data_IF_842059080067
#
_entry.id   IF_842059080067
#
_cell.length_a   1.000
_cell.length_b   1.000
_cell.length_c   1.000
_cell.angle_alpha   90.00
_cell.angle_beta   90.00
_cell.angle_gamma   90.00
#
_symmetry.space_group_name_H-M   'P 1'
#
loop_
_entity.id
_entity.type
_entity.pdbx_description
1 polymer ?
#
# COMPACT_ATOMS: atom_id res chain seq x y z
N UNK A 1 51.32 46.97 33.20
CA UNK A 1 51.85 46.68 32.03
C UNK A 1 51.45 45.47 31.88
N UNK A 2 50.44 44.90 31.03
CA UNK A 2 50.23 44.64 29.86
C UNK A 2 50.79 43.35 29.46
N UNK A 3 50.53 41.87 29.06
CA UNK A 3 49.92 40.90 28.58
C UNK A 3 49.03 39.66 28.77
N UNK A 4 47.86 39.54 28.09
CA UNK A 4 47.79 38.78 26.80
C UNK A 4 47.75 37.42 26.96
N UNK A 5 46.47 36.80 26.74
CA UNK A 5 45.79 36.25 25.84
C UNK A 5 44.95 35.67 26.05
N UNK A 6 43.34 36.00 25.56
CA UNK A 6 42.03 34.94 25.23
C UNK A 6 42.42 34.12 24.08
N UNK A 7 41.96 32.60 24.68
CA UNK A 7 41.31 31.28 23.60
C UNK A 7 40.10 31.97 23.53
N UNK A 8 39.59 32.23 21.85
CA UNK A 8 38.43 31.80 21.43
C UNK A 8 38.25 30.49 20.28
N UNK A 9 37.20 29.59 20.97
CA UNK A 9 36.65 28.87 20.29
C UNK A 9 36.34 28.68 18.54
N UNK A 10 36.39 28.37 17.61
CA UNK A 10 35.57 29.05 16.25
C UNK A 10 35.04 27.90 16.25
N UNK A 11 33.87 27.63 16.13
CA UNK A 11 32.79 26.82 15.33
C UNK A 11 32.45 26.92 13.93
N UNK A 12 33.29 25.72 13.32
CA UNK A 12 33.13 25.27 11.67
C UNK A 12 32.11 25.29 10.92
N UNK A 13 31.23 26.29 10.85
CA UNK A 13 30.09 26.37 9.64
C UNK A 13 30.48 25.80 8.49
N UNK A 14 30.08 24.62 7.93
CA UNK A 14 30.39 23.93 6.34
C UNK A 14 29.29 24.44 6.13
N UNK A 15 28.76 25.18 5.16
CA UNK A 15 28.15 25.38 4.12
C UNK A 15 27.85 24.08 2.63
N UNK A 16 26.59 23.53 3.30
CA UNK A 16 26.29 22.39 1.74
C UNK A 16 25.52 23.67 1.08
N UNK A 17 26.10 24.14 0.11
CA UNK A 17 25.52 24.96 -1.36
C UNK A 17 23.91 23.28 -1.37
N UNK A 18 23.12 24.07 -1.06
CA UNK A 18 21.70 23.48 -2.09
C UNK A 18 21.92 23.72 -3.50
N UNK A 19 22.03 22.43 -4.18
CA UNK A 19 21.51 22.89 -5.93
C UNK A 19 20.06 22.29 -5.72
N UNK A 20 19.65 23.74 -5.94
CA UNK A 20 18.34 23.65 -6.60
C UNK A 20 17.79 22.82 -7.44
N UNK A 21 17.54 21.69 -7.65
CA UNK A 21 16.96 20.92 -8.98
C UNK A 21 15.96 20.98 -8.79
N UNK A 22 15.13 21.46 -9.92
CA UNK A 22 13.82 22.00 -9.89
C UNK A 22 12.80 20.64 -9.45
N UNK A 23 12.05 20.31 -8.84
CA UNK A 23 10.94 19.62 -8.48
C UNK A 23 10.05 19.95 -9.65
N UNK A 24 10.19 19.24 -10.47
CA UNK A 24 8.78 18.93 -11.48
C UNK A 24 8.28 18.20 -10.80
N UNK A 25 6.91 18.94 -10.47
CA UNK A 25 5.59 18.03 -9.80
C UNK A 25 5.55 16.59 -10.69
N UNK A 26 5.60 15.24 -9.90
CA UNK A 26 5.27 14.31 -10.81
C UNK A 26 4.24 13.77 -11.04
N UNK A 27 3.58 13.86 -11.78
CA UNK A 27 2.11 13.08 -12.17
C UNK A 27 1.82 12.26 -11.39
N UNK A 28 0.30 12.55 -10.50
CA UNK A 28 -0.13 11.21 -9.37
C UNK A 28 -0.38 9.56 -10.37
N UNK A 29 0.34 9.10 -9.85
CA UNK A 29 -0.28 7.81 -10.86
C UNK A 29 1.57 7.07 -11.30
N UNK A 30 2.26 7.93 -11.40
CA UNK A 30 3.65 7.75 -12.41
C UNK A 30 4.64 7.02 -11.23
N UNK A 31 5.81 6.15 -11.34
CA UNK A 31 6.53 5.71 -10.23
C UNK A 31 7.71 6.49 -10.64
N UNK A 32 8.67 6.11 -9.54
CA UNK A 32 9.91 7.36 -9.55
C UNK A 32 10.78 6.07 -8.85
N UNK A 33 12.05 5.90 -9.52
CA UNK A 33 12.98 5.31 -8.50
C UNK A 33 13.82 5.65 -7.71
N UNK A 34 13.67 7.18 -7.52
CA UNK A 34 14.30 8.04 -6.51
C UNK A 34 15.90 8.35 -6.83
N UNK A 35 16.66 9.06 -6.37
CA UNK A 35 17.97 8.88 -6.68
C UNK A 35 18.92 8.47 -5.63
N UNK A 36 18.73 7.26 -5.56
CA UNK A 36 19.47 6.00 -4.84
C UNK A 36 20.56 6.06 -4.01
N UNK A 37 20.78 7.00 -3.25
CA UNK A 37 21.79 7.26 -2.47
C UNK A 37 21.74 5.97 -1.26
N UNK A 38 22.30 4.89 -1.54
CA UNK A 38 23.69 4.54 -2.09
C UNK A 38 23.72 3.07 -2.53
N UNK A 39 24.06 2.42 -3.93
CA UNK A 39 24.98 1.90 -3.92
C UNK A 39 25.22 0.12 -4.53
N UNK A 40 24.98 -0.30 -5.63
CA UNK A 40 25.74 -1.06 -6.44
C UNK A 40 24.53 -2.27 -6.62
N UNK A 41 24.09 -2.18 -7.55
CA UNK A 41 24.19 -3.83 -8.21
C UNK A 41 24.92 -5.24 -8.07
N UNK A 42 23.88 -6.20 -8.15
CA UNK A 42 24.14 -7.53 -8.15
C UNK A 42 23.00 -8.29 -8.93
N UNK A 43 23.48 -8.89 -10.45
CA UNK A 43 23.45 -9.75 -11.18
C UNK A 43 21.86 -10.21 -10.88
N UNK A 44 20.80 -11.01 -11.88
CA UNK A 44 19.54 -11.72 -11.78
C UNK A 44 20.48 -13.03 -12.25
N UNK A 45 19.58 -14.08 -11.60
CA UNK A 45 19.58 -15.43 -11.99
C UNK A 45 18.24 -16.18 -12.36
N UNK A 46 17.73 -17.12 -13.46
CA UNK A 46 16.31 -17.37 -13.71
C UNK A 46 15.34 -17.91 -12.85
N UNK A 47 13.99 -17.40 -12.42
CA UNK A 47 13.33 -17.70 -11.64
C UNK A 47 11.54 -18.58 -12.75
N UNK A 48 11.27 -19.59 -12.22
CA UNK A 48 9.80 -20.00 -12.69
C UNK A 48 8.68 -20.02 -11.54
N UNK A 49 7.17 -19.41 -12.07
CA UNK A 49 6.27 -19.02 -10.96
C UNK A 49 5.56 -20.56 -10.49
N UNK A 50 4.67 -20.80 -9.58
CA UNK A 50 4.20 -21.73 -9.63
C UNK A 50 2.93 -21.80 -10.16
N UNK A 51 2.65 -23.49 -10.00
CA UNK A 51 1.56 -23.53 -10.87
C UNK A 51 0.00 -23.01 -9.92
N UNK A 52 -0.60 -21.93 -9.77
CA UNK A 52 -1.52 -22.13 -8.86
C UNK A 52 -2.43 -23.03 -9.60
N UNK A 53 -3.41 -23.57 -8.09
CA UNK A 53 -5.25 -24.05 -8.72
C UNK A 53 -5.81 -23.30 -8.21
N UNK A 54 -6.86 -23.08 -9.83
CA UNK A 54 -7.97 -22.35 -9.53
C UNK A 54 -8.70 -22.52 -8.63
N UNK A 55 -9.05 -21.34 -7.58
CA UNK A 55 -9.56 -21.13 -6.41
C UNK A 55 -10.58 -21.53 -6.90
N UNK A 56 -11.96 -22.55 -6.32
CA UNK A 56 -13.42 -22.16 -6.33
C UNK A 56 -13.53 -20.63 -5.53
N UNK A 57 -14.57 -19.61 -5.84
CA UNK A 57 -14.36 -18.50 -5.32
C UNK A 57 -15.08 -18.92 -4.24
N UNK A 58 -14.92 -18.36 -2.71
CA UNK A 58 -15.93 -18.87 -1.61
C UNK A 58 -17.07 -18.43 -1.86
N UNK A 59 -18.09 -19.03 -1.71
CA UNK A 59 -19.41 -18.94 -1.53
C UNK A 59 -19.16 -18.28 -0.51
N UNK A 60 -19.62 -17.30 -0.64
CA UNK A 60 -20.51 -16.32 0.42
C UNK A 60 -21.39 -17.10 0.55
N UNK A 61 -21.82 -17.24 1.66
CA UNK A 61 -23.07 -17.98 1.90
C UNK A 61 -24.30 -17.11 1.38
N UNK A 62 -25.47 -17.58 1.23
CA UNK A 62 -26.18 -17.15 0.59
C UNK A 62 -27.11 -16.21 1.43
N UNK A 63 -26.69 -15.81 2.69
CA UNK A 63 -27.33 -14.97 3.68
C UNK A 63 -25.61 -13.67 4.12
N UNK A 64 -24.51 -13.65 3.26
CA UNK A 64 -23.68 -12.99 3.74
C UNK A 64 -23.50 -12.12 2.13
N UNK A 65 -23.49 -12.79 0.70
CA UNK A 65 -23.89 -12.58 -0.06
C UNK A 65 -25.14 -11.79 -0.43
N UNK A 66 -26.29 -11.60 0.06
CA UNK A 66 -27.46 -11.20 0.46
C UNK A 66 -27.22 -9.74 1.44
N UNK A 67 -26.56 -9.84 1.74
CA UNK A 67 -25.88 -9.13 3.19
C UNK A 67 -25.31 -7.55 2.90
N UNK A 68 -24.65 -8.13 1.52
CA UNK A 68 -23.91 -6.99 0.87
C UNK A 68 -24.83 -6.55 -0.12
N UNK A 69 -25.45 -5.75 0.09
CA UNK A 69 -26.44 -5.06 -0.93
C UNK A 69 -25.68 -4.38 -1.67
N UNK A 70 -25.23 -4.44 -2.83
CA UNK A 70 -25.02 -2.73 -3.90
C UNK A 70 -25.62 -1.93 -3.22
N UNK A 71 -24.50 -0.90 -2.55
CA UNK A 71 -25.33 0.32 -2.50
C UNK A 71 -26.29 1.14 -3.34
N UNK A 72 -27.26 0.45 -3.85
CA UNK A 72 -28.69 1.00 -4.53
C UNK A 72 -28.97 2.04 -4.67
N UNK A 73 -28.81 3.11 -4.13
CA UNK A 73 -28.57 4.26 -4.15
C UNK A 73 -27.49 4.82 -4.05
N UNK A 74 -27.39 5.80 -5.34
CA UNK A 74 -26.30 6.60 -6.17
C UNK A 74 -25.93 7.76 -4.92
N UNK A 75 -26.86 8.46 -4.03
CA UNK A 75 -26.17 9.24 -2.74
C UNK A 75 -25.14 8.45 -1.79
N UNK A 76 -25.81 7.38 -1.32
CA UNK A 76 -24.82 6.63 -0.51
C UNK A 76 -24.05 5.95 -0.73
N UNK A 77 -23.74 5.76 -2.22
CA UNK A 77 -22.59 5.02 -2.70
C UNK A 77 -21.56 6.51 -2.70
N UNK A 78 -21.90 7.03 -3.52
CA UNK A 78 -20.98 8.70 -3.30
C UNK A 78 -20.65 9.01 -1.98
N UNK A 79 -21.39 8.73 -1.32
CA UNK A 79 -21.11 9.71 0.00
C UNK A 79 -19.60 8.75 0.80
N UNK A 80 -19.95 7.29 0.14
CA UNK A 80 -18.97 5.89 0.77
C UNK A 80 -17.45 6.61 0.29
N UNK A 81 -17.27 7.28 -1.00
CA UNK A 81 -15.79 7.33 -1.40
C UNK A 81 -15.64 9.23 -0.89
N UNK A 82 -16.42 9.55 0.18
CA UNK A 82 -16.08 10.77 0.79
C UNK A 82 -14.80 10.66 1.53
N UNK A 83 -14.13 11.55 1.58
CA UNK A 83 -12.49 11.57 2.89
C UNK A 83 -13.13 11.57 3.98
N UNK A 84 -12.79 10.85 5.03
CA UNK A 84 -12.66 11.07 6.54
C UNK A 84 -11.10 10.97 6.88
N UNK A 85 -10.53 11.95 7.57
CA UNK A 85 -9.45 11.72 8.06
C UNK A 85 -8.93 12.60 9.43
N UNK A 86 -7.41 12.11 10.13
CA UNK A 86 -7.06 12.78 11.18
C UNK A 86 -5.77 13.19 10.75
N UNK A 87 -5.81 14.82 11.24
CA UNK A 87 -4.08 15.16 11.69
C UNK A 87 -3.66 14.83 12.62
N UNK A 88 -1.92 14.82 12.98
CA UNK A 88 -1.44 14.57 13.99
C UNK A 88 -1.33 15.41 15.17
N UNK A 89 -2.30 16.45 14.57
CA UNK A 89 -2.56 17.43 15.98
C UNK A 89 -3.68 17.05 16.46
N UNK A 90 -4.67 16.13 16.06
CA UNK A 90 -5.56 15.61 16.53
C UNK A 90 -7.15 16.48 15.83
N UNK A 91 -6.86 17.35 15.00
CA UNK A 91 -8.35 17.98 14.13
C UNK A 91 -9.03 16.49 13.29
N UNK A 92 -10.12 16.43 12.70
CA UNK A 92 -10.91 15.56 12.22
C UNK A 92 -10.92 16.28 10.98
N UNK A 93 -10.69 15.91 10.26
CA UNK A 93 -10.77 16.33 8.36
C UNK A 93 -12.42 15.20 7.60
N UNK A 94 -12.94 15.99 7.50
CA UNK A 94 -14.22 15.65 6.24
C UNK A 94 -13.87 16.50 5.07
N UNK A 95 -14.42 15.47 4.18
CA UNK A 95 -14.16 15.98 2.59
C UNK A 95 -15.18 15.13 1.97
N UNK A 96 -16.14 15.98 1.35
CA UNK A 96 -17.16 15.25 0.50
C UNK A 96 -16.63 14.71 -0.89
N UNK A 97 -17.45 13.62 -1.51
CA UNK A 97 -16.44 13.29 -2.50
C UNK A 97 -16.54 14.30 -3.94
N UNK A 98 -15.75 14.68 -4.58
CA UNK A 98 -15.41 15.54 -5.60
C UNK A 98 -16.61 15.35 -6.88
N UNK A 99 -16.51 16.13 -7.63
CA UNK A 99 -17.81 15.78 -9.01
C UNK A 99 -17.17 15.04 -9.74
N UNK A 100 -15.86 14.19 -9.88
CA UNK A 100 -15.02 13.53 -10.92
C UNK A 100 -15.24 12.07 -10.04
N UNK A 101 -15.18 12.07 -8.90
CA UNK A 101 -15.58 11.37 -8.10
C UNK A 101 -17.06 10.10 -8.31
N UNK A 102 -18.32 11.27 -8.04
CA UNK A 102 -19.33 11.37 -8.56
C UNK A 102 -19.60 10.50 -9.83
N UNK A 103 -19.08 11.36 -10.61
CA UNK A 103 -19.78 10.83 -12.16
C UNK A 103 -19.10 9.19 -12.19
N UNK A 104 -17.69 8.72 -11.90
CA UNK A 104 -16.72 7.45 -12.08
C UNK A 104 -18.01 6.64 -11.01
N UNK A 105 -18.61 7.35 -9.67
CA UNK A 105 -19.41 6.40 -9.30
C UNK A 105 -20.87 5.80 -9.77
N UNK A 106 -21.33 6.54 -10.13
CA UNK A 106 -22.43 6.77 -11.17
C UNK A 106 -22.06 6.09 -12.62
N UNK A 107 -21.06 6.07 -13.42
CA UNK A 107 -21.19 5.01 -14.33
C UNK A 107 -20.96 3.32 -13.96
N UNK A 108 -20.06 3.41 -12.91
CA UNK A 108 -19.44 1.92 -12.23
C UNK A 108 -21.04 1.29 -12.00
N UNK A 109 -22.22 2.43 -11.11
CA UNK A 109 -23.22 1.78 -10.63
C UNK A 109 -24.39 1.41 -11.70
N UNK A 110 -24.50 2.09 -13.19
CA UNK A 110 -24.86 1.43 -14.05
C UNK A 110 -24.40 0.67 -15.42
N UNK A 111 -23.04 0.57 -15.31
CA UNK A 111 -22.14 -0.23 -16.07
C UNK A 111 -22.99 -1.83 -15.84
N UNK A 112 -23.14 -2.27 -16.94
CA UNK A 112 -23.75 -3.91 -17.12
C UNK A 112 -23.17 -4.79 -16.68
N UNK A 113 -23.60 -5.67 -15.98
CA UNK A 113 -22.65 -7.14 -15.20
C UNK A 113 -21.96 -7.73 -15.83
N UNK A 114 -21.92 -7.55 -17.45
CA UNK A 114 -21.27 -8.15 -18.53
C UNK A 114 -20.08 -7.22 -19.03
N UNK A 115 -19.02 -7.67 -18.71
CA UNK A 115 -17.82 -6.12 -19.26
C UNK A 115 -17.37 -7.11 -20.60
N UNK A 116 -17.63 -6.52 -21.43
CA UNK A 116 -17.37 -6.30 -23.19
C UNK A 116 -16.80 -5.13 -22.96
N UNK A 117 -15.14 -5.13 -23.30
CA UNK A 117 -13.93 -4.61 -24.17
C UNK A 117 -13.82 -3.31 -23.80
N UNK A 118 -13.11 -2.99 -23.64
CA UNK A 118 -11.93 -2.04 -24.23
C UNK A 118 -10.79 -2.10 -24.28
N UNK A 119 -9.95 -1.23 -25.10
CA UNK A 119 -8.29 -1.66 -25.38
C UNK A 119 -7.10 -1.36 -24.30
N UNK A 120 -7.66 -1.09 -23.10
CA UNK A 120 -6.03 -1.22 -21.87
C UNK A 120 -6.32 -2.47 -21.28
N UNK A 121 -5.36 -3.58 -21.92
CA UNK A 121 -5.21 -4.25 -21.27
C UNK A 121 -4.33 -4.71 -20.18
N UNK A 122 -4.42 -5.35 -19.14
CA UNK A 122 -3.35 -5.54 -18.12
C UNK A 122 -2.43 -5.92 -18.35
N UNK A 123 -1.20 -5.24 -17.27
CA UNK A 123 0.13 -6.26 -17.55
C UNK A 123 -0.18 -7.87 -17.92
N UNK A 124 -0.30 -8.77 -18.73
CA UNK A 124 -0.25 -9.69 -18.84
C UNK A 124 1.49 -10.61 -18.25
N UNK A 125 0.78 -11.81 -17.63
CA UNK A 125 1.86 -12.77 -17.14
C UNK A 125 3.56 -12.93 -17.05
N UNK A 126 3.50 -11.60 -16.69
CA UNK A 126 5.16 -11.51 -16.51
C UNK A 126 5.55 -11.62 -14.96
N UNK A 127 6.59 -12.48 -15.11
CA UNK A 127 7.67 -12.20 -13.55
C UNK A 127 7.98 -11.13 -13.54
N UNK A 128 8.44 -10.39 -11.88
CA UNK A 128 9.56 -9.47 -11.80
C UNK A 128 11.13 -9.76 -11.79
N UNK A 129 11.73 -9.09 -12.51
CA UNK A 129 13.04 -9.57 -12.61
C UNK A 129 14.38 -9.21 -10.97
N UNK A 130 13.09 -8.43 -10.28
CA UNK A 130 13.80 -7.89 -9.19
C UNK A 130 13.74 -9.31 -8.11
N UNK A 131 13.02 -10.09 -8.12
CA UNK A 131 12.90 -11.48 -7.41
C UNK A 131 13.10 -12.83 -7.17
N UNK A 132 14.69 -12.89 -6.70
CA UNK A 132 15.41 -14.11 -7.06
C UNK A 132 15.84 -14.71 -5.65
N UNK A 133 15.48 -16.16 -5.59
CA UNK A 133 15.20 -17.47 -4.73
C UNK A 133 15.41 -16.98 -3.07
N UNK A 134 15.06 -17.85 -2.42
CA UNK A 134 15.70 -19.55 -1.25
C UNK A 134 14.58 -19.57 -0.26
N UNK A 135 14.24 -20.50 -0.24
CA UNK A 135 12.79 -21.19 0.53
C UNK A 135 13.18 -21.13 2.10
N UNK A 136 12.02 -21.57 2.74
CA UNK A 136 11.72 -22.44 3.75
C UNK A 136 10.95 -21.86 4.70
N UNK A 137 9.09 -22.06 4.71
CA UNK A 137 8.37 -23.13 5.70
C UNK A 137 7.32 -21.67 6.65
N UNK A 138 6.34 -22.19 7.47
CA UNK A 138 4.74 -21.87 7.12
C UNK A 138 4.31 -21.04 7.94
N UNK A 139 3.08 -20.21 7.68
CA UNK A 139 1.70 -20.39 7.28
C UNK A 139 1.09 -19.52 6.07
N UNK A 140 0.88 -20.42 5.64
CA UNK A 140 1.16 -20.42 3.58
C UNK A 140 -0.32 -21.32 2.75
N UNK A 141 -0.41 -21.17 1.57
CA UNK A 141 -0.99 -21.50 0.86
C UNK A 141 -0.15 -22.57 0.25
N UNK A 142 -0.45 -24.29 0.40
CA UNK A 142 0.53 -25.17 0.30
C UNK A 142 2.04 -24.86 0.92
N UNK A 143 3.06 -24.32 0.28
CA UNK A 143 4.49 -24.49 0.82
C UNK A 143 4.90 -22.79 0.98
N UNK A 144 5.38 -22.40 2.18
CA UNK A 144 5.53 -21.14 2.07
C UNK A 144 6.95 -20.72 1.04
N UNK A 145 6.43 -19.80 0.14
CA UNK A 145 7.35 -19.14 -0.84
C UNK A 145 7.57 -17.78 -0.77
N UNK A 146 7.47 -17.59 0.58
CA UNK A 146 7.81 -16.23 1.28
C UNK A 146 9.31 -16.29 1.20
N UNK A 147 10.01 -15.37 0.15
CA UNK A 147 11.76 -14.87 0.89
C UNK A 147 11.91 -13.59 1.26
N UNK A 148 12.37 -13.79 2.49
CA UNK A 148 12.94 -12.55 2.85
C UNK A 148 13.42 -11.66 2.04
N UNK A 149 13.48 -10.38 1.98
CA UNK A 149 14.54 -9.03 1.38
C UNK A 149 15.52 -8.87 2.25
N UNK A 150 16.76 -9.16 1.29
CA UNK A 150 17.73 -9.25 2.37
C UNK A 150 17.97 -7.68 1.98
N UNK A 151 18.54 -7.07 1.00
CA UNK A 151 19.00 -5.65 0.82
C UNK A 151 17.87 -4.76 0.26
N UNK A 152 16.73 -4.77 1.35
CA UNK A 152 16.14 -3.62 1.25
C UNK A 152 16.44 -1.85 0.90
N UNK A 153 17.31 -1.86 0.70
CA UNK A 153 17.93 -0.17 0.45
C UNK A 153 18.05 0.02 -1.13
N UNK A 154 17.45 -0.85 -1.88
CA UNK A 154 17.26 -0.77 -3.19
C UNK A 154 15.79 -0.83 -3.69
N UNK A 155 15.27 0.17 -5.15
CA UNK A 155 14.03 0.39 -5.57
C UNK A 155 13.66 -1.01 -6.18
N UNK A 156 12.87 -2.06 -5.75
CA UNK A 156 11.26 -0.98 -4.83
C UNK A 156 11.48 -1.55 -3.56
N UNK A 157 12.51 -1.91 -3.29
CA UNK A 157 12.16 -2.15 -1.80
C UNK A 157 12.08 -0.95 -0.39
N UNK A 158 13.07 0.08 -0.89
CA UNK A 158 13.29 1.56 -0.77
C UNK A 158 12.00 2.06 -0.27
N UNK A 159 11.00 2.34 -1.26
CA UNK A 159 9.72 2.71 -1.25
C UNK A 159 8.94 2.20 -0.39
N UNK A 160 9.24 0.45 0.37
CA UNK A 160 8.19 -0.51 1.19
C UNK A 160 8.05 -0.32 2.60
N UNK A 161 7.44 0.05 3.66
CA UNK A 161 8.08 0.37 4.75
C UNK A 161 7.33 -0.60 5.67
N UNK A 162 7.31 -0.24 6.74
CA UNK A 162 6.98 -0.55 8.10
C UNK A 162 5.90 0.15 8.27
N UNK A 163 5.05 0.18 8.84
CA UNK A 163 3.76 0.84 9.44
C UNK A 163 3.46 0.46 10.73
N UNK A 164 3.93 1.31 12.05
CA UNK A 164 3.33 1.29 13.29
C UNK A 164 2.51 2.36 13.94
N UNK A 165 1.51 1.84 14.16
CA UNK A 165 0.67 2.72 15.02
C UNK A 165 0.24 2.50 16.35
N UNK A 166 -0.35 3.27 17.18
CA UNK A 166 -0.72 3.11 18.63
C UNK A 166 -2.15 3.44 18.58
N UNK A 167 -2.74 2.05 19.19
CA UNK A 167 -3.89 2.25 19.97
C UNK A 167 -4.33 3.43 21.30
N UNK A 168 -5.23 4.53 20.77
CA UNK A 168 -5.18 5.42 22.00
C UNK A 168 -5.87 4.44 23.31
N UNK A 169 -6.79 3.44 22.92
CA UNK A 169 -7.49 2.77 24.06
C UNK A 169 -6.55 1.93 25.19
N UNK A 170 -5.28 1.06 24.10
CA UNK A 170 -5.12 -0.13 24.61
C UNK A 170 -3.14 0.60 24.91
N UNK A 171 -3.02 1.66 24.50
CA UNK A 171 -1.53 1.89 24.49
C UNK A 171 -0.68 1.28 23.99
N UNK A 172 -0.74 0.12 22.99
CA UNK A 172 -0.62 -0.74 22.29
C UNK A 172 -0.19 -0.32 20.89
N UNK A 173 1.01 -0.90 20.46
CA UNK A 173 1.10 -0.83 18.69
C UNK A 173 0.69 -1.77 18.42
N UNK A 174 0.33 -1.75 16.90
CA UNK A 174 0.09 -2.85 16.23
C UNK A 174 1.09 -2.31 14.96
N UNK A 175 0.78 -2.99 13.90
CA UNK A 175 1.82 -2.97 12.80
C UNK A 175 0.96 -3.83 11.40
N UNK A 176 1.48 -2.81 10.67
CA UNK A 176 1.32 -2.57 9.24
C UNK A 176 2.11 -2.83 8.20
N UNK A 177 2.06 -2.88 7.18
CA UNK A 177 2.87 -2.73 5.92
C UNK A 177 2.30 -1.27 5.08
N UNK A 178 3.28 -0.59 4.76
CA UNK A 178 2.56 0.39 3.59
C UNK A 178 3.71 1.02 2.54
N UNK A 179 3.14 1.54 1.50
CA UNK A 179 3.85 1.49 0.48
C UNK A 179 3.97 3.14 0.07
N UNK A 180 5.35 3.69 -0.24
CA UNK A 180 5.28 4.98 -1.24
C UNK A 180 5.05 4.69 -2.49
N UNK A 181 3.48 6.07 -2.37
CA UNK A 181 3.31 6.32 -4.15
C UNK A 181 3.24 7.59 -4.74
N UNK A 182 4.23 8.84 -3.54
CA UNK A 182 4.27 10.06 -4.02
C UNK A 182 5.81 10.60 -3.09
N UNK A 183 5.67 11.99 -3.14
CA UNK A 183 6.92 12.56 -2.57
C UNK A 183 6.42 12.40 -1.15
N UNK A 184 5.50 12.44 -0.35
CA UNK A 184 5.02 12.13 0.74
C UNK A 184 3.65 11.69 0.93
N UNK A 185 2.93 10.79 0.42
CA UNK A 185 2.20 10.22 0.23
C UNK A 185 2.41 8.96 -0.07
N UNK A 186 1.62 7.77 1.03
CA UNK A 186 2.02 6.56 1.54
C UNK A 186 0.77 6.33 1.77
N UNK A 187 0.53 4.81 0.97
CA UNK A 187 -0.61 3.79 0.69
C UNK A 187 -0.90 2.37 1.37
N UNK A 188 -1.36 2.22 2.36
CA UNK A 188 -1.68 1.09 2.98
C UNK A 188 -3.18 1.14 2.85
N UNK A 189 -3.91 -0.15 4.44
CA UNK A 189 -5.43 -0.30 4.60
C UNK A 189 -5.98 0.63 5.52
N UNK A 190 -6.71 0.71 5.36
CA UNK A 190 -7.60 1.85 6.60
C UNK A 190 -7.69 0.91 8.06
N UNK A 191 -7.83 -0.17 7.76
CA UNK A 191 -7.97 -0.67 9.69
C UNK A 191 -6.47 -0.40 9.66
N UNK A 192 -5.67 -0.25 8.92
CA UNK A 192 -4.28 0.16 9.92
C UNK A 192 -4.23 1.41 10.41
N UNK A 193 -5.35 2.34 10.19
CA UNK A 193 -5.70 3.48 10.47
C UNK A 193 -6.90 3.54 11.29
N UNK A 194 -7.61 3.38 11.13
CA UNK A 194 -8.73 3.07 11.86
C UNK A 194 -9.35 1.63 12.38
N UNK A 195 -9.54 1.40 13.88
CA UNK A 195 -10.17 0.82 14.73
C UNK A 195 -11.87 0.31 14.59
N UNK A 196 -12.06 -0.19 14.32
CA UNK A 196 -13.72 -0.39 14.82
C UNK A 196 -14.07 -1.15 15.77
N UNK A 197 -13.44 -1.61 16.48
CA UNK A 197 -13.26 -2.42 17.59
C UNK A 197 -13.13 -1.23 18.76
N UNK A 198 -12.01 0.07 18.53
CA UNK A 198 -11.84 0.73 19.35
C UNK A 198 -13.02 2.21 19.16
N UNK A 199 -13.86 2.32 17.81
CA UNK A 199 -14.72 3.04 17.35
C UNK A 199 -13.46 4.46 16.96
N UNK A 200 -12.35 4.17 17.10
CA UNK A 200 -11.28 5.05 16.95
C UNK A 200 -10.35 5.24 15.98
N UNK A 201 -9.55 6.41 15.60
CA UNK A 201 -8.13 6.30 15.15
C UNK A 201 -7.45 6.22 15.99
N UNK A 202 -6.16 5.36 14.71
CA UNK A 202 -5.03 5.05 15.68
C UNK A 202 -4.13 6.45 15.68
N UNK A 203 -3.05 6.37 16.54
CA UNK A 203 -2.16 7.54 16.95
C UNK A 203 -0.88 6.89 16.59
N UNK A 204 0.26 8.24 16.23
CA UNK A 204 1.59 7.92 16.62
C UNK A 204 2.01 7.26 15.30
N UNK A 205 1.58 7.45 14.39
CA UNK A 205 2.21 7.07 13.22
C UNK A 205 3.65 6.56 12.91
N UNK A 206 4.30 5.78 12.82
CA UNK A 206 5.16 5.74 11.88
C UNK A 206 5.83 4.81 11.26
N UNK A 207 6.29 5.58 10.24
CA UNK A 207 6.65 5.25 8.73
C UNK A 207 8.14 4.53 8.88
N UNK A 208 8.51 3.19 8.56
CA UNK A 208 9.68 2.78 8.93
C UNK A 208 9.98 2.28 7.46
N UNK A 209 10.66 3.09 6.17
CA UNK A 209 10.86 2.71 4.86
C UNK A 209 12.26 1.25 5.28
N UNK A 210 12.21 0.32 4.21
CA UNK A 210 13.05 -0.52 3.80
C UNK A 210 13.34 -1.40 5.21
N UNK A 211 12.79 -1.04 6.37
CA UNK A 211 13.24 -1.59 7.52
C UNK A 211 13.79 -3.42 7.35
N UNK A 212 14.56 -3.44 7.89
CA UNK A 212 15.00 -4.74 7.65
C UNK A 212 14.97 -5.73 9.05
N UNK A 213 14.93 -5.31 10.06
CA UNK A 213 15.75 -5.46 11.30
C UNK A 213 14.50 -5.01 12.72
N UNK A 214 14.70 -4.87 14.38
CA UNK A 214 14.28 -4.93 15.09
C UNK A 214 14.85 -3.97 16.00
N UNK A 215 16.20 -2.91 15.20
CA UNK A 215 16.68 -2.19 15.82
C UNK A 215 16.71 -0.72 15.09
N UNK A 216 17.43 0.05 15.68
CA UNK A 216 17.44 1.54 14.66
C UNK A 216 18.34 1.36 13.84
N UNK A 217 19.36 0.43 14.00
CA UNK A 217 20.48 0.38 13.01
C UNK A 217 19.99 -0.45 11.53
N UNK A 218 19.00 -1.07 11.97
CA UNK A 218 17.77 -1.95 11.10
C UNK A 218 17.20 -1.08 10.06
N UNK A 219 17.05 0.02 10.51
CA UNK A 219 16.11 1.30 9.59
C UNK A 219 16.80 2.05 8.85
N UNK A 220 17.24 1.99 7.49
CA UNK A 220 18.39 1.91 6.77
C UNK A 220 18.72 3.46 6.06
N UNK A 221 16.82 3.67 5.96
CA UNK A 221 16.38 5.17 5.82
C UNK A 221 16.11 6.02 6.78
N UNK A 222 15.99 5.81 8.40
CA UNK A 222 15.37 6.32 8.92
C UNK A 222 13.60 5.81 9.58
N UNK A 223 13.10 6.68 10.38
CA UNK A 223 11.76 6.57 11.16
C UNK A 223 11.08 7.96 10.74
N UNK A 224 9.45 8.10 9.94
CA UNK A 224 9.13 9.02 9.43
C UNK A 224 7.63 9.55 10.03
N UNK A 225 7.64 10.77 10.88
CA UNK A 225 6.45 10.97 11.67
C UNK A 225 5.34 11.29 10.51
N UNK A 226 3.52 11.47 10.58
CA UNK A 226 2.61 11.56 9.89
C UNK A 226 1.76 13.08 10.35
N UNK A 227 1.94 13.81 9.07
CA UNK A 227 1.26 14.94 8.82
C UNK A 227 -0.49 14.83 9.15
N UNK A 228 -1.23 13.82 8.18
CA UNK A 228 -2.76 13.49 8.33
C UNK A 228 -2.55 11.70 8.13
N UNK A 229 -3.67 11.16 8.22
CA UNK A 229 -4.13 10.13 7.75
C UNK A 229 -5.59 10.01 7.34
N UNK A 230 -6.18 9.30 6.43
CA UNK A 230 -7.10 9.38 5.74
C UNK A 230 -7.60 8.20 4.80
N UNK A 231 -9.27 7.46 5.27
CA UNK A 231 -10.02 6.38 5.06
C UNK A 231 -11.12 6.87 4.29
N UNK A 232 -11.50 5.62 3.12
CA UNK A 232 -13.14 5.96 2.42
C UNK A 232 -14.10 6.68 3.87
N UNK A 233 -14.80 7.13 3.21
CA UNK A 233 -15.47 7.63 3.95
C UNK A 233 -16.79 6.28 4.61
N UNK A 234 -17.21 5.35 4.07
CA UNK A 234 -17.55 4.23 3.54
C UNK A 234 -17.32 3.11 4.67
N UNK A 235 -15.78 3.11 4.58
CA UNK A 235 -14.94 2.20 5.62
C UNK A 235 -15.68 2.17 7.03
N UNK A 236 -16.00 3.45 7.73
CA UNK A 236 -16.59 3.68 9.28
C UNK A 236 -18.26 3.87 9.10
N UNK A 237 -18.87 4.31 8.04
CA UNK A 237 -20.72 4.84 7.79
C UNK A 237 -20.89 3.16 7.88
N UNK A 238 -20.51 2.65 6.84
CA UNK A 238 -21.02 1.44 6.16
C UNK A 238 -20.63 0.16 7.26
N UNK A 239 -19.69 0.42 8.42
CA UNK A 239 -19.96 -0.93 8.88
C UNK A 239 -21.04 -1.79 10.04
N UNK A 240 -21.20 -3.01 9.75
CA UNK A 240 -22.64 -3.88 10.11
C UNK A 240 -21.65 -4.33 11.60
N UNK A 241 -20.70 -4.32 11.80
CA UNK A 241 -20.49 -4.85 13.33
C UNK A 241 -19.49 -6.03 13.17
N UNK A 242 -19.03 -6.41 11.34
CA UNK A 242 -18.26 -7.30 11.29
C UNK A 242 -17.77 -6.75 10.05
N UNK A 243 -15.81 -6.99 9.46
CA UNK A 243 -14.81 -6.46 8.98
C UNK A 243 -15.39 -7.02 7.89
N UNK A 244 -16.21 -8.05 7.37
CA UNK A 244 -16.42 -8.55 5.90
C UNK A 244 -17.47 -7.44 5.06
N UNK A 245 -18.13 -6.44 5.88
CA UNK A 245 -19.08 -5.48 6.00
C UNK A 245 -18.86 -4.29 4.72
N UNK A 246 -17.04 -4.16 5.23
CA UNK A 246 -16.59 -2.58 5.13
C UNK A 246 -15.00 -3.20 4.29
N UNK A 247 -14.64 -4.31 3.65
CA UNK A 247 -13.86 -4.58 2.77
C UNK A 247 -13.53 -3.63 1.92
N UNK A 248 -14.78 -3.64 1.04
CA UNK A 248 -14.82 -2.76 -0.39
C UNK A 248 -14.29 -1.25 -0.42
N UNK A 249 -13.89 -0.89 0.89
CA UNK A 249 -13.41 0.64 1.56
C UNK A 249 -11.93 0.55 2.31
N UNK A 250 -11.48 -1.10 2.71
CA UNK A 250 -10.58 -0.92 3.38
C UNK A 250 -9.04 -0.42 2.57
N UNK A 251 -8.99 1.48 2.02
CA UNK A 251 -7.86 2.03 1.95
C UNK A 251 -7.65 2.90 2.69
N UNK A 252 -6.39 2.95 2.86
CA UNK A 252 -5.64 4.02 3.70
C UNK A 252 -4.76 4.75 2.66
N UNK A 253 -4.90 6.06 3.08
CA UNK A 253 -3.57 6.97 3.13
C UNK A 253 -3.21 7.93 3.88
N UNK A 254 -1.97 8.00 4.00
CA UNK A 254 -1.01 8.84 4.84
C UNK A 254 -0.09 9.51 4.67
N UNK A 255 -0.28 11.03 4.69
CA UNK A 255 0.48 11.91 4.48
C UNK A 255 1.94 12.09 5.33
N UNK A 256 3.06 11.78 5.07
CA UNK A 256 4.12 11.80 5.69
C UNK A 256 4.29 14.04 6.25
N UNK A 257 5.50 13.82 7.35
CA UNK A 257 5.77 15.48 7.51
C UNK A 257 6.47 15.85 6.44
N UNK A 258 7.33 14.73 5.85
CA UNK A 258 8.45 14.94 5.27
C UNK A 258 8.20 14.22 3.56
N UNK A 259 8.99 15.17 2.64
CA UNK A 259 8.77 14.82 1.45
C UNK A 259 10.30 13.49 0.82
N UNK A 260 9.95 12.14 1.90
CA UNK A 260 10.63 10.91 1.98
C UNK A 260 11.10 10.58 0.64
N UNK A 261 9.84 10.44 0.13
CA UNK A 261 9.25 9.56 -2.13
C UNK A 261 11.07 10.33 -2.59
N UNK A 262 10.55 11.44 -2.59
CA UNK A 262 11.54 12.36 -3.37
C UNK A 262 13.21 11.46 -3.78
N UNK A 263 13.83 10.85 -2.27
CA UNK A 263 14.95 9.87 -2.51
C UNK A 263 14.53 8.68 -2.51
N UNK A 264 13.89 8.04 -1.82
CA UNK A 264 14.33 6.79 -1.80
C UNK A 264 12.94 6.22 -3.02
N UNK A 265 12.23 6.81 -4.14
CA UNK A 265 11.12 7.02 -4.54
C UNK A 265 10.01 5.94 -4.40
N UNK A 266 8.92 5.90 -5.07
CA UNK A 266 7.36 5.88 -5.03
C UNK A 266 7.39 4.42 -6.02
N UNK A 267 6.02 3.16 -5.72
CA UNK A 267 5.58 2.82 -6.96
C UNK A 267 4.87 3.66 -7.85
N UNK A 268 4.06 3.11 -9.11
CA UNK A 268 2.96 3.82 -9.65
C UNK A 268 2.07 3.09 -9.37
N UNK A 269 0.91 3.90 -9.53
CA UNK A 269 -0.47 3.14 -9.81
C UNK A 269 -1.21 2.93 -10.74
N UNK A 270 -1.94 2.41 -11.21
CA UNK A 270 -2.93 2.76 -12.38
C UNK A 270 -4.63 1.63 -11.93
N UNK A 271 -5.32 1.97 -12.86
CA UNK A 271 -6.50 1.51 -12.95
C UNK A 271 -6.34 0.87 -14.68
N UNK A 272 -7.05 -0.45 -14.53
CA UNK A 272 -7.18 -1.04 -15.34
C UNK A 272 -8.52 -1.66 -15.77
N UNK A 273 -9.29 -1.59 -16.65
CA UNK A 273 -10.50 -1.61 -17.02
C UNK A 273 -10.63 -3.34 -16.57
N UNK A 274 -9.97 -4.24 -17.71
CA UNK A 274 -9.94 -5.56 -17.51
C UNK A 274 -8.41 -5.59 -16.80
N UNK A 275 -8.17 -6.27 -15.74
CA UNK A 275 -7.06 -6.24 -15.22
C UNK A 275 -6.20 -7.88 -15.92
N UNK A 276 -7.53 -8.48 -16.54
CA UNK A 276 -7.03 -10.09 -17.09
C UNK A 276 -6.08 -10.97 -15.88
N UNK A 277 -5.83 -12.16 -16.54
CA UNK A 277 -4.84 -13.13 -15.50
C UNK A 277 -3.46 -11.79 -15.69
N UNK A 278 -2.64 -12.42 -14.34
CA UNK A 278 -1.47 -11.53 -14.09
C UNK A 278 -0.60 -11.96 -12.40
N UNK A 279 0.52 -12.18 -12.73
CA UNK A 279 1.14 -12.56 -11.85
C UNK A 279 1.17 -10.95 -10.88
N UNK A 280 0.60 -11.20 -9.70
CA UNK A 280 0.71 -10.66 -8.44
C UNK A 280 2.08 -10.82 -7.49
N UNK A 281 2.93 -9.67 -7.56
CA UNK A 281 3.53 -9.54 -6.08
C UNK A 281 3.35 -8.70 -4.46
N UNK A 282 3.90 -9.52 -4.08
CA UNK A 282 3.51 -8.62 -2.70
C UNK A 282 4.75 -8.88 -1.82
N UNK A 283 4.68 -7.61 -1.47
CA UNK A 283 6.18 -7.29 -0.25
C UNK A 283 5.53 -6.45 1.34
N UNK A 284 6.09 -6.61 2.06
CA UNK A 284 5.60 -6.28 3.17
C UNK A 284 6.09 -6.84 4.35
N UNK A 285 5.73 -6.42 5.67
CA UNK A 285 6.15 -6.91 6.67
C UNK A 285 5.38 -7.98 7.69
N UNK A 286 5.04 -9.51 7.32
CA UNK A 286 4.50 -10.30 8.19
C UNK A 286 5.16 -10.47 9.33
N UNK A 287 3.89 -10.57 10.08
CA UNK A 287 4.02 -10.61 11.93
C UNK A 287 4.40 -12.49 12.32
N UNK A 288 4.46 -13.07 11.27
CA UNK A 288 5.03 -14.50 11.68
C UNK A 288 6.38 -14.75 11.52
N UNK A 289 7.05 -13.85 10.71
CA UNK A 289 8.25 -13.66 10.74
C UNK A 289 9.11 -12.75 11.97
N UNK A 290 10.51 -12.87 11.76
CA UNK A 290 11.17 -11.98 12.83
C UNK A 290 10.63 -10.52 12.36
N UNK A 291 10.40 -9.79 13.80
CA UNK A 291 10.08 -8.46 13.76
C UNK A 291 11.12 -7.55 12.60
N UNK A 292 10.31 -6.66 12.46
CA UNK A 292 10.36 -5.35 11.44
C UNK A 292 11.70 -6.78 10.14
N UNK A 293 11.29 -7.33 10.07
CA UNK A 293 11.99 -7.80 8.35
C UNK A 293 11.00 -8.44 7.19
N UNK A 294 11.50 -7.21 5.80
CA UNK A 294 10.44 -7.23 5.23
C UNK A 294 10.74 -9.09 4.05
N UNK A 295 9.40 -9.40 3.52
CA UNK A 295 9.29 -10.46 2.82
C UNK A 295 8.29 -10.07 1.78
N UNK A 296 8.57 -10.93 1.25
CA UNK A 296 8.35 -11.15 -0.71
C UNK A 296 7.66 -12.46 -1.01
N UNK A 297 6.27 -12.70 -1.75
CA UNK A 297 5.69 -13.59 -2.45
C UNK A 297 5.10 -12.84 -3.78
N UNK A 298 4.86 -14.04 -4.67
CA UNK A 298 4.48 -13.67 -5.90
C UNK A 298 3.50 -15.43 -5.84
N UNK A 299 2.29 -14.62 -6.98
CA UNK A 299 1.03 -15.69 -7.16
C UNK A 299 0.66 -15.42 -8.40
N UNK A 300 -0.55 -16.69 -8.59
CA UNK A 300 -1.22 -16.09 -10.24
C UNK A 300 -2.41 -15.68 -9.85
N UNK A 301 -2.67 -14.70 -10.20
CA UNK A 301 -4.79 -14.21 -10.07
C UNK A 301 -5.07 -14.62 -11.47
N UNK A 302 -5.88 -14.91 -11.04
CA UNK A 302 -6.99 -15.60 -12.50
C UNK A 302 -8.29 -14.45 -12.68
N UNK A 303 -8.46 -14.23 -13.47
CA UNK A 303 -9.12 -13.05 -14.12
C UNK A 303 -11.01 -13.64 -13.64
N UNK A 304 -11.28 -14.53 -12.96
CA UNK A 304 -11.78 -15.38 -12.54
C UNK A 304 -12.21 -14.68 -11.21
N UNK A 305 -11.13 -14.59 -10.69
CA UNK A 305 -11.03 -13.87 -9.18
C UNK A 305 -11.25 -12.56 -9.25
N UNK A 306 -11.23 -11.83 -9.84
CA UNK A 306 -11.37 -10.53 -10.19
C UNK A 306 -12.78 -9.92 -9.97
N UNK A 307 -12.74 -9.43 -8.73
CA UNK A 307 -14.23 -8.38 -8.94
C UNK A 307 -13.92 -6.76 -9.08
N UNK A 308 -15.35 -6.04 -8.95
CA UNK A 308 -15.01 -4.30 -9.07
C UNK A 308 -14.15 -3.65 -7.84
N UNK A 309 -14.62 -4.49 -6.74
CA UNK A 309 -13.88 -3.58 -5.70
C UNK A 309 -12.69 -4.53 -5.40
N UNK A 310 -12.63 -5.94 -5.20
CA UNK A 310 -12.10 -6.57 -4.58
C UNK A 310 -11.12 -7.54 -5.63
N UNK A 311 -10.38 -8.21 -5.54
CA UNK A 311 -9.68 -9.37 -5.94
C UNK A 311 -9.32 -10.44 -4.88
N UNK A 312 -9.10 -11.75 -5.47
CA UNK A 312 -8.48 -12.62 -4.57
C UNK A 312 -7.65 -13.82 -5.26
N UNK A 313 -6.72 -13.69 -4.13
CA UNK A 313 -5.26 -14.73 -4.50
C UNK A 313 -4.97 -15.51 -3.27
N UNK A 314 -3.72 -16.56 -3.80
CA UNK A 314 -3.15 -17.32 -2.89
C UNK A 314 -1.80 -17.05 -2.84
N UNK A 315 -1.24 -15.76 -2.95
CA UNK A 315 -0.17 -15.27 -1.95
C UNK A 315 0.00 -15.50 -1.09
N UNK A 316 1.04 -15.71 -0.50
CA UNK A 316 1.03 -15.88 1.34
C UNK A 316 1.36 -14.74 2.02
N UNK A 317 0.60 -14.32 2.51
CA UNK A 317 0.91 -13.55 3.58
C UNK A 317 0.15 -13.92 5.19
N UNK A 318 0.62 -12.70 6.16
CA UNK A 318 0.39 -12.74 7.56
C UNK A 318 0.15 -11.45 8.06
N UNK A 319 -0.89 -11.66 9.29
CA UNK A 319 -0.91 -10.16 10.30
C UNK A 319 -0.57 -9.91 10.02
N UNK A 320 -0.25 -8.33 9.57
CA UNK A 320 1.20 -7.14 9.72
C UNK A 320 1.43 -7.11 7.82
N UNK A 321 1.09 -8.27 7.13
CA UNK A 321 1.01 -8.11 5.12
C UNK A 321 -0.20 -6.66 5.35
N UNK A 322 -1.17 -6.71 5.99
CA UNK A 322 -2.20 -5.15 5.64
C UNK A 322 -1.19 -3.99 5.18
N UNK A 323 -1.75 -3.97 4.43
CA UNK A 323 -1.68 -2.02 3.70
C UNK A 323 -0.54 -3.13 2.43
N UNK A 324 0.10 -3.92 2.23
CA UNK A 324 1.39 -4.30 1.22
C UNK A 324 0.57 -4.05 0.32
N UNK A 325 0.98 -3.38 -0.83
CA UNK A 325 0.88 -2.92 -2.08
C UNK A 325 0.78 -4.21 -2.74
N UNK A 326 -0.05 -4.77 -3.70
CA UNK A 326 -0.15 -5.92 -4.36
C UNK A 326 0.14 -4.88 -5.96
N UNK A 327 1.19 -5.23 -6.37
CA UNK A 327 1.76 -5.03 -7.71
C UNK A 327 1.96 -6.07 -8.97
N UNK A 328 1.70 -5.96 -10.46
CA UNK A 328 2.13 -5.91 -11.81
C UNK A 328 3.60 -5.52 -12.05
N UNK A 329 3.77 -6.65 -12.36
CA UNK A 329 5.03 -5.72 -13.10
C UNK A 329 4.95 -5.88 -14.65
N UNK A 330 4.83 -4.52 -15.01
CA UNK A 330 5.16 -4.00 -16.59
C UNK A 330 5.89 -4.33 -17.18
N UNK A 331 6.25 -5.34 -18.00
CA UNK A 331 7.52 -5.81 -18.63
C UNK A 331 7.16 -4.48 -19.81
N UNK A 332 6.33 -4.00 -20.77
CA UNK A 332 7.08 -3.28 -21.46
C UNK A 332 6.67 -1.46 -21.58
N UNK A 333 6.71 -1.19 -20.03
CA UNK A 333 6.91 0.01 -19.59
C UNK A 333 8.10 0.29 -18.87
N UNK A 334 8.28 -1.25 -18.55
CA UNK A 334 9.70 -2.38 -17.27
C UNK A 334 9.16 -0.93 -15.60
N UNK A 335 8.03 -1.08 -15.40
CA UNK A 335 7.58 -0.27 -14.36
C UNK A 335 6.59 -1.09 -13.11
N UNK A 336 6.46 -0.89 -11.82
CA UNK A 336 5.88 -1.81 -11.47
C UNK A 336 4.76 -0.80 -11.29
N UNK A 337 3.16 -1.91 -11.13
CA UNK A 337 2.22 -0.77 -11.77
C UNK A 337 1.43 -1.75 -9.99
N UNK A 338 0.81 -0.92 -8.94
CA UNK A 338 0.22 -1.62 -7.97
C UNK A 338 -1.25 -1.60 -8.71
N UNK A 339 -1.99 -2.43 -8.11
CA UNK A 339 -3.29 -2.82 -8.73
C UNK A 339 -4.02 -3.29 -7.58
N UNK A 340 -3.69 -3.27 -6.27
CA UNK A 340 -4.66 -3.73 -5.02
C UNK A 340 -3.88 -3.21 -4.41
N UNK A 341 -4.42 -3.64 -2.75
CA UNK A 341 -3.76 -3.19 -1.48
C UNK A 341 -4.24 -4.67 -0.25
N UNK A 342 -2.94 -5.60 -0.27
CA UNK A 342 -4.01 -6.69 1.09
C UNK A 342 -4.32 -5.86 1.97
N UNK A 343 -5.61 -6.29 2.14
CA UNK A 343 -6.52 -5.89 3.32
C UNK A 343 -6.88 -7.34 4.36
N UNK A 344 -6.91 -8.17 4.02
CA UNK A 344 -7.75 -9.44 4.65
C UNK A 344 -6.98 -10.46 4.10
N UNK A 345 -6.64 -11.84 5.50
CA UNK A 345 -6.44 -13.00 5.34
C UNK A 345 -7.50 -14.18 5.11
N UNK A 346 -7.92 -15.17 4.92
CA UNK A 346 -8.80 -16.27 4.84
C UNK A 346 -8.52 -17.32 4.36
N UNK A 347 -8.92 -18.82 5.61
CA UNK A 347 -8.50 -19.70 5.29
C UNK A 347 -8.27 -20.73 3.59
N UNK A 348 -9.41 -19.82 2.54
CA UNK A 348 -9.39 -20.57 1.28
C UNK A 348 -8.54 -19.07 0.29
N UNK A 349 -8.51 -17.61 0.34
CA UNK A 349 -7.76 -17.21 -0.51
C UNK A 349 -7.77 -16.17 0.62
N UNK A 350 -6.31 -14.85 0.17
CA UNK A 350 -6.06 -13.94 0.63
C UNK A 350 -7.03 -12.59 -0.40
N UNK A 351 -7.23 -11.37 0.19
CA UNK A 351 -8.12 -10.42 -0.19
C UNK A 351 -7.21 -9.27 -0.80
N UNK A 352 -7.29 -8.10 -1.59
CA UNK A 352 -6.75 -7.31 -1.98
C UNK A 352 -7.88 -6.68 -2.49
N UNK A 353 -8.39 -5.19 -1.66
CA UNK A 353 -8.83 -4.06 -2.80
C UNK A 353 -8.19 -3.29 -3.67
N UNK A 354 -9.32 -3.45 -4.82
CA UNK A 354 -8.83 -3.18 -6.50
C UNK A 354 -8.76 -2.06 -6.17
N UNK A 355 -7.70 -1.39 -7.35
CA UNK A 355 -7.35 0.04 -7.70
C UNK A 355 -7.99 0.02 -8.93
N UNK A 356 -9.71 0.00 -8.73
CA UNK A 356 -11.00 0.86 -10.04
C UNK A 356 -10.49 2.34 -10.02
N UNK A 357 -11.06 2.69 -11.17
CA UNK A 357 -11.45 4.26 -11.64
C UNK A 357 -11.36 5.12 -10.13
N UNK A 358 -12.49 4.96 -9.34
CA UNK A 358 -12.60 5.64 -8.57
C UNK A 358 -12.05 5.77 -6.82
N UNK A 359 -11.16 4.90 -6.60
CA UNK A 359 -10.31 4.59 -5.85
C UNK A 359 -9.05 5.06 -6.13
N UNK A 360 -8.86 5.44 -7.48
CA UNK A 360 -7.37 5.93 -8.33
C UNK A 360 -7.71 7.10 -7.93
N UNK A 361 -8.87 7.47 -8.43
CA UNK A 361 -9.33 9.31 -8.32
C UNK A 361 -9.51 9.85 -6.14
N UNK A 362 -10.15 8.65 -5.65
CA UNK A 362 -10.06 9.11 -4.39
C UNK A 362 -8.38 9.14 -3.85
N UNK A 363 -7.18 8.76 -4.27
CA UNK A 363 -6.03 8.44 -3.96
C UNK A 363 -5.53 9.61 -4.55
N UNK A 364 -5.85 10.34 -6.09
CA UNK A 364 -5.40 11.19 -6.79
C UNK A 364 -5.38 12.60 -6.22
N UNK A 365 -6.93 12.97 -4.91
CA UNK A 365 -7.21 14.01 -4.76
C UNK A 365 -6.33 13.76 -3.14
N UNK A 366 -5.50 13.18 -2.70
CA UNK A 366 -5.09 12.89 -1.44
C UNK A 366 -3.35 13.08 -2.01
N UNK A 367 -3.03 12.86 -2.82
CA UNK A 367 -1.72 12.72 -3.72
C UNK A 367 -0.86 14.28 -3.02
N UNK A 368 0.40 14.06 -2.40
CA UNK A 368 0.94 15.64 -2.25
C UNK A 368 2.83 15.16 -2.57
#
# INVERSE_FOLDING_TARGET
MTKLTNTIIASAFLSTAMWLVPAFAADPGTANAGNGESMRDAGSGDYTPGRAKPIAPPKLTEDEASRAAPLADEDAAVKSYGIVGRSADGKEIKIEANEALKELIIEQLNAPADGQGSDASGPQNTGDPGLTEGEAGRQVFGTDDREQVKNTKTYPFSAIGYLEAKSPKTGKFGSCSATLIGPRTVLTAAHCLYSHEDGAWLDEYLFVPGLNGSTADDAPFGAFTYESAYVLQGFIDNYQGFYGSVVPWDLGIVTLKQDVGTNLGWLGYANYEDLGDFTANIVGYPGDKPMGTMWKASCEVHAENIGTDYFQYDCDTFPGSSGSSVYAYDNAAKQRVITGVNVAESPDANTAVRLHAANIEWINSLYK
#
